data_IF_238575832256
#
_entry.id   IF_238575832256
#
_cell.length_a   1.000
_cell.length_b   1.000
_cell.length_c   1.000
_cell.angle_alpha   90.00
_cell.angle_beta   90.00
_cell.angle_gamma   90.00
#
_symmetry.space_group_name_H-M   'P 1'
#
loop_
_entity.id
_entity.type
_entity.pdbx_description
1 polymer ?
#
# COMPACT_ATOMS: atom_id res chain seq x y z
N UNK A 1 -7.73 -26.67 -54.36
CA UNK A 1 -8.60 -26.62 -53.04
C UNK A 1 -7.61 -27.13 -52.07
N UNK A 2 -6.23 -27.31 -52.38
CA UNK A 2 -5.08 -28.03 -51.48
C UNK A 2 -4.80 -26.47 -50.89
N UNK A 3 -4.31 -25.98 -51.53
CA UNK A 3 -3.83 -24.21 -50.53
C UNK A 3 -4.78 -23.57 -49.98
N UNK A 4 -6.10 -23.62 -49.83
CA UNK A 4 -7.06 -23.09 -49.19
C UNK A 4 -7.41 -23.72 -47.79
N UNK A 5 -6.86 -24.90 -47.66
CA UNK A 5 -6.60 -25.75 -46.19
C UNK A 5 -5.09 -25.32 -46.01
N UNK A 6 -4.53 -25.17 -46.48
CA UNK A 6 -3.55 -25.02 -45.92
C UNK A 6 -3.28 -23.61 -45.13
N UNK A 7 -3.63 -22.38 -46.08
CA UNK A 7 -3.87 -21.14 -45.54
C UNK A 7 -4.57 -21.08 -43.75
N UNK A 8 -5.94 -21.85 -44.23
CA UNK A 8 -6.59 -21.86 -42.57
C UNK A 8 -5.90 -22.67 -41.97
N UNK A 9 -5.13 -23.49 -42.01
CA UNK A 9 -4.05 -24.19 -40.83
C UNK A 9 -3.06 -23.15 -39.95
N UNK A 10 -2.33 -22.51 -41.13
CA UNK A 10 -1.38 -21.10 -40.39
C UNK A 10 -2.05 -20.07 -40.13
N UNK A 11 -3.35 -20.11 -40.23
CA UNK A 11 -3.82 -18.46 -39.75
C UNK A 11 -4.36 -19.66 -38.00
N UNK A 12 -4.49 -20.61 -37.93
CA UNK A 12 -5.49 -21.48 -37.30
C UNK A 12 -3.97 -21.27 -35.77
N UNK A 13 -3.26 -21.68 -36.43
CA UNK A 13 -1.59 -22.07 -35.63
C UNK A 13 -1.10 -20.58 -35.00
N UNK A 14 -0.51 -19.22 -36.08
CA UNK A 14 -0.46 -18.18 -35.71
C UNK A 14 -1.90 -17.54 -34.81
N UNK A 15 -3.06 -17.61 -34.50
CA UNK A 15 -4.06 -17.53 -33.80
C UNK A 15 -3.75 -17.99 -32.20
N UNK A 16 -3.28 -19.21 -32.34
CA UNK A 16 -2.84 -20.10 -31.19
C UNK A 16 -1.81 -19.75 -30.11
N UNK A 17 -0.94 -19.13 -31.13
CA UNK A 17 0.57 -18.18 -30.77
C UNK A 17 0.52 -17.05 -29.92
N UNK A 18 -0.94 -16.01 -30.17
CA UNK A 18 -0.99 -15.24 -29.85
C UNK A 18 -1.65 -15.11 -28.47
N UNK A 19 -2.31 -16.38 -27.82
CA UNK A 19 -2.65 -16.32 -26.51
C UNK A 19 -1.61 -16.43 -25.29
N UNK A 20 -0.58 -16.79 -25.53
CA UNK A 20 0.15 -16.68 -24.46
C UNK A 20 0.82 -15.57 -23.92
N UNK A 21 0.13 -14.73 -23.85
CA UNK A 21 0.57 -13.16 -22.84
C UNK A 21 0.08 -13.94 -21.70
N UNK A 22 1.14 -14.43 -21.02
CA UNK A 22 1.07 -14.78 -19.86
C UNK A 22 1.61 -13.35 -18.99
N UNK A 23 0.56 -12.82 -18.51
CA UNK A 23 0.42 -11.51 -17.34
C UNK A 23 1.16 -12.02 -16.50
N UNK A 24 2.44 -12.27 -16.27
CA UNK A 24 3.39 -12.16 -15.54
C UNK A 24 2.97 -11.18 -14.49
N UNK A 25 2.29 -11.10 -13.17
CA UNK A 25 1.98 -10.47 -12.50
C UNK A 25 2.50 -9.68 -11.69
N UNK A 26 3.41 -8.69 -12.18
CA UNK A 26 4.63 -8.00 -11.82
C UNK A 26 4.22 -7.09 -11.20
N UNK A 27 3.68 -7.29 -9.89
CA UNK A 27 3.56 -6.62 -8.51
C UNK A 27 4.58 -6.22 -7.97
N UNK A 28 4.92 -4.84 -7.80
CA UNK A 28 5.79 -4.47 -7.54
C UNK A 28 6.39 -4.84 -5.63
N UNK A 29 7.86 -5.01 -5.30
CA UNK A 29 7.74 -6.05 -4.02
C UNK A 29 9.03 -4.52 -3.59
N UNK A 30 8.69 -4.56 -2.27
CA UNK A 30 9.62 -4.00 -1.70
C UNK A 30 11.19 -4.05 -1.87
N UNK A 31 11.47 -5.84 -2.07
CA UNK A 31 13.08 -6.02 -2.21
C UNK A 31 13.64 -5.43 -3.50
N UNK A 32 12.70 -5.10 -4.91
CA UNK A 32 13.07 -4.64 -6.05
C UNK A 32 13.82 -3.26 -5.58
N UNK A 33 14.12 -2.18 -4.41
CA UNK A 33 14.34 -1.30 -3.96
C UNK A 33 15.49 -1.19 -3.35
N UNK A 34 16.27 -2.86 -2.95
CA UNK A 34 17.25 -3.01 -2.09
C UNK A 34 18.60 -2.41 -2.58
N UNK A 35 18.94 -1.98 -3.67
CA UNK A 35 20.19 -1.13 -3.83
C UNK A 35 19.76 0.30 -4.12
N UNK A 36 18.86 0.80 -4.03
CA UNK A 36 18.13 2.34 -4.25
C UNK A 36 18.42 3.11 -2.67
N UNK A 37 18.85 4.49 -3.03
CA UNK A 37 19.05 5.59 -2.30
C UNK A 37 18.02 6.87 -2.39
N UNK A 38 17.63 7.48 -1.34
CA UNK A 38 18.53 7.75 0.13
C UNK A 38 17.60 6.21 0.80
N UNK A 39 18.29 5.62 1.55
CA UNK A 39 17.51 4.53 2.62
C UNK A 39 16.93 4.71 3.61
N UNK A 40 15.33 4.85 3.52
CA UNK A 40 14.16 4.50 4.72
C UNK A 40 14.55 3.97 5.72
N UNK A 41 14.85 4.47 6.85
CA UNK A 41 14.34 3.35 8.21
C UNK A 41 13.73 4.17 8.81
N UNK A 42 12.60 3.45 8.98
CA UNK A 42 10.72 3.78 9.14
C UNK A 42 10.79 4.86 10.38
N UNK A 43 11.60 3.86 12.15
CA UNK A 43 11.07 4.32 13.00
C UNK A 43 12.11 5.46 13.75
N UNK A 44 13.40 5.86 12.22
CA UNK A 44 13.81 6.94 12.85
C UNK A 44 13.40 8.08 12.11
N UNK A 45 12.60 7.82 10.33
CA UNK A 45 11.75 8.84 9.65
C UNK A 45 10.42 9.25 10.35
N UNK A 46 9.88 8.40 11.01
CA UNK A 46 8.56 8.53 11.84
C UNK A 46 8.31 8.91 13.07
N UNK A 47 9.78 8.95 13.83
CA UNK A 47 9.83 9.87 15.22
C UNK A 47 9.77 11.40 15.63
N UNK A 48 9.53 11.36 16.37
CA UNK A 48 8.94 12.47 16.91
C UNK A 48 7.78 13.50 15.68
N UNK A 49 7.80 14.37 15.80
CA UNK A 49 6.10 15.21 15.11
C UNK A 49 6.71 14.90 13.22
N UNK A 50 5.74 14.53 12.54
CA UNK A 50 5.43 13.99 11.45
C UNK A 50 4.29 15.31 10.94
N UNK A 51 3.90 15.67 9.99
CA UNK A 51 3.09 15.95 9.06
C UNK A 51 2.80 15.46 7.70
N UNK A 52 1.68 15.15 7.45
CA UNK A 52 0.59 14.65 6.39
C UNK A 52 -0.16 15.15 5.49
N UNK A 53 -0.35 15.18 4.28
CA UNK A 53 -1.78 15.81 4.10
C UNK A 53 -2.22 14.71 2.72
N UNK A 54 -3.30 14.28 2.84
CA UNK A 54 -3.79 13.67 1.69
C UNK A 54 -4.85 14.06 1.06
N UNK A 55 -5.33 13.06 -0.17
CA UNK A 55 -6.50 13.08 -0.46
C UNK A 55 -7.04 11.29 -0.98
N UNK A 56 -8.47 11.26 -0.89
CA UNK A 56 -9.13 9.97 -1.13
C UNK A 56 -9.11 9.96 -2.88
N UNK A 57 -9.04 9.26 -3.39
CA UNK A 57 -9.70 9.17 -4.39
C UNK A 57 -10.56 8.03 -5.44
N UNK A 58 -11.43 8.32 -5.90
CA UNK A 58 -12.08 7.03 -6.47
C UNK A 58 -11.48 6.44 -7.62
N UNK A 59 -12.17 5.22 -7.90
CA UNK A 59 -11.14 4.31 -9.46
C UNK A 59 -11.40 5.15 -10.73
N UNK A 60 -12.32 6.29 -10.65
CA UNK A 60 -12.10 7.10 -11.59
C UNK A 60 -11.54 8.11 -11.57
N UNK A 61 -10.56 8.34 -10.31
CA UNK A 61 -9.63 9.72 -9.85
C UNK A 61 -10.49 11.08 -9.49
N UNK A 62 -11.36 10.75 -9.14
CA UNK A 62 -12.34 11.74 -8.39
C UNK A 62 -11.86 11.61 -7.21
N UNK A 63 -11.21 12.84 -6.72
CA UNK A 63 -11.42 13.39 -4.82
C UNK A 63 -12.17 13.40 -4.45
N UNK A 64 -12.48 12.50 -3.63
CA UNK A 64 -13.65 12.04 -2.16
C UNK A 64 -13.40 12.73 -0.85
N UNK A 65 -12.73 12.97 -0.61
CA UNK A 65 -12.10 13.35 0.87
C UNK A 65 -10.86 13.31 0.50
N UNK A 66 -10.18 14.75 1.46
CA UNK A 66 -9.10 15.07 2.08
C UNK A 66 -8.68 15.45 3.27
N UNK A 67 -7.77 14.92 4.19
CA UNK A 67 -7.02 15.20 4.80
C UNK A 67 -5.32 15.85 5.37
N UNK A 68 -5.64 16.14 6.54
CA UNK A 68 -4.18 16.73 7.05
C UNK A 68 -4.04 15.56 8.44
N UNK A 69 -2.81 15.63 8.25
CA UNK A 69 -2.33 14.69 9.99
C UNK A 69 -1.14 14.62 10.39
N UNK A 70 -1.52 14.80 12.24
CA UNK A 70 -0.39 15.10 12.43
C UNK A 70 -0.05 13.69 13.32
N UNK A 71 1.49 13.18 13.18
CA UNK A 71 2.15 12.00 13.40
C UNK A 71 3.18 12.46 14.83
N UNK A 72 2.58 11.65 15.52
CA UNK A 72 3.91 11.80 16.82
C UNK A 72 4.32 10.47 17.30
N UNK A 73 5.30 10.04 16.29
CA UNK A 73 6.43 8.77 16.90
C UNK A 73 7.21 8.27 17.90
N UNK A 74 7.32 7.18 18.81
CA UNK A 74 8.17 7.59 19.96
C UNK A 74 8.88 5.77 19.43
N UNK A 75 10.16 5.67 19.05
CA UNK A 75 11.23 4.62 19.30
C UNK A 75 11.22 4.42 20.79
N UNK A 76 11.49 3.19 21.13
CA UNK A 76 12.30 1.93 22.24
C UNK A 76 13.41 1.51 21.89
N UNK A 77 13.88 1.35 20.88
CA UNK A 77 14.96 0.12 19.97
C UNK A 77 14.49 -0.97 19.56
N UNK A 78 12.74 -0.73 20.13
CA UNK A 78 12.32 -2.12 19.27
C UNK A 78 10.89 -2.20 18.46
N UNK A 79 10.13 -0.98 19.51
CA UNK A 79 8.88 -0.47 18.74
C UNK A 79 8.85 0.98 18.81
N UNK A 80 8.16 1.12 17.66
CA UNK A 80 7.62 2.61 17.06
C UNK A 80 6.42 2.70 17.52
N UNK A 81 5.87 2.91 18.54
CA UNK A 81 4.30 4.17 18.94
C UNK A 81 4.33 5.07 18.08
N UNK A 82 3.17 5.19 17.20
CA UNK A 82 3.00 5.86 16.14
C UNK A 82 1.99 6.78 16.45
N UNK A 83 1.20 7.41 16.70
CA UNK A 83 0.15 8.57 17.56
C UNK A 83 -0.31 9.41 15.88
N UNK A 84 -0.99 8.80 15.70
CA UNK A 84 -1.58 9.23 14.68
C UNK A 84 -3.12 10.40 14.67
N UNK A 85 -3.10 11.55 14.46
CA UNK A 85 -4.67 12.14 14.33
C UNK A 85 -4.86 13.15 12.52
N UNK A 86 -5.62 12.24 12.29
CA UNK A 86 -6.28 12.97 11.16
C UNK A 86 -7.41 14.02 11.57
N UNK A 87 -7.39 14.92 10.35
CA UNK A 87 -8.55 16.18 10.59
C UNK A 87 -8.68 15.99 8.79
N UNK A 88 -10.33 15.18 8.43
CA UNK A 88 -11.02 15.17 7.50
C UNK A 88 -11.27 16.62 6.93
N UNK A 89 -11.82 17.08 5.83
CA UNK A 89 -12.36 18.00 5.52
C UNK A 89 -13.70 18.26 5.38
N UNK A 90 -14.67 17.02 5.74
CA UNK A 90 -15.75 17.39 6.27
C UNK A 90 -15.74 17.38 7.84
N UNK A 91 -14.84 17.60 8.50
CA UNK A 91 -14.61 17.99 10.21
C UNK A 91 -14.64 16.40 11.04
N UNK A 92 -14.61 15.36 10.00
CA UNK A 92 -14.08 14.34 10.92
C UNK A 92 -12.90 14.32 11.74
N UNK A 93 -12.53 13.98 12.59
CA UNK A 93 -11.12 13.35 13.89
C UNK A 93 -11.52 12.00 13.37
N UNK A 94 -9.92 11.69 13.12
CA UNK A 94 -9.51 10.67 13.61
C UNK A 94 -8.47 9.89 13.99
N UNK A 95 -8.11 9.69 15.56
CA UNK A 95 -7.37 9.46 15.88
C UNK A 95 -6.98 7.62 15.80
N UNK A 96 -5.49 7.61 15.74
CA UNK A 96 -5.21 5.86 15.62
C UNK A 96 -3.85 6.02 16.32
N UNK A 97 -3.32 4.73 16.52
CA UNK A 97 -1.96 4.52 17.45
C UNK A 97 -1.79 3.35 17.34
N UNK A 98 -0.17 3.03 16.49
CA UNK A 98 0.26 1.93 15.79
C UNK A 98 1.10 1.58 16.55
N UNK A 99 1.16 0.07 16.70
CA UNK A 99 2.87 -0.27 17.86
C UNK A 99 3.16 -1.25 16.19
N UNK A 100 4.42 -0.58 15.91
CA UNK A 100 4.97 -1.24 14.70
C UNK A 100 6.27 -1.77 15.31
N UNK A 101 6.56 -3.28 15.33
CA UNK A 101 7.63 -4.00 15.93
C UNK A 101 8.80 -3.97 14.79
N UNK A 102 9.94 -3.83 15.19
CA UNK A 102 11.08 -4.18 14.38
C UNK A 102 11.26 -5.12 14.77
N UNK A 103 10.95 -6.43 13.43
CA UNK A 103 11.66 -8.16 13.43
C UNK A 103 13.00 -7.95 13.38
N UNK A 104 13.42 -7.76 11.95
CA UNK A 104 14.89 -7.62 11.51
C UNK A 104 14.86 -6.19 11.27
N UNK A 105 16.14 -6.26 10.17
CA UNK A 105 16.82 -5.28 9.34
C UNK A 105 15.45 -4.56 8.41
N UNK A 106 14.56 -5.55 8.07
CA UNK A 106 13.86 -5.12 6.98
C UNK A 106 12.54 -5.35 7.01
N UNK A 107 12.21 -6.85 8.35
CA UNK A 107 10.69 -6.97 7.98
C UNK A 107 10.02 -6.24 9.77
N UNK A 108 8.69 -5.56 9.82
CA UNK A 108 8.31 -5.46 10.92
C UNK A 108 6.64 -6.19 10.66
N UNK A 109 6.39 -6.00 12.16
CA UNK A 109 4.85 -5.87 12.49
C UNK A 109 4.38 -5.00 12.90
N UNK A 110 3.01 -4.70 12.59
CA UNK A 110 2.11 -3.65 13.50
C UNK A 110 0.74 -4.03 13.90
N UNK A 111 0.29 -3.30 15.05
CA UNK A 111 -1.04 -3.99 15.57
C UNK A 111 -1.71 -1.90 15.36
N UNK A 112 -2.61 -2.27 15.53
CA UNK A 112 -3.44 -0.76 15.79
C UNK A 112 -5.46 -1.59 16.40
N UNK A 113 -5.82 -0.63 16.80
CA UNK A 113 -7.03 -1.18 17.54
C UNK A 113 -8.21 -1.33 16.14
N UNK A 114 -7.91 -0.95 14.94
CA UNK A 114 -8.75 -0.94 13.92
C UNK A 114 -8.49 -2.28 12.64
N UNK A 115 -7.20 -2.59 13.16
CA UNK A 115 -6.19 -3.40 12.68
C UNK A 115 -6.98 -5.04 12.53
N UNK A 116 -7.04 -5.48 11.48
CA UNK A 116 -7.81 -7.43 11.89
C UNK A 116 -6.36 -8.22 11.48
N UNK A 117 -6.22 -8.65 13.35
CA UNK A 117 -4.41 -9.54 13.02
C UNK A 117 -3.37 -8.54 13.09
N UNK A 118 -2.54 -9.09 12.38
CA UNK A 118 -1.09 -8.13 12.20
C UNK A 118 -0.89 -7.36 10.69
N UNK A 119 0.03 -6.05 10.88
CA UNK A 119 0.08 -5.21 9.70
C UNK A 119 1.91 -6.11 9.20
N UNK A 120 1.81 -6.22 8.18
CA UNK A 120 3.23 -6.93 7.61
C UNK A 120 3.76 -5.66 7.03
N UNK A 121 4.79 -5.33 7.25
CA UNK A 121 6.15 -4.40 6.51
C UNK A 121 7.04 -4.55 6.45
N UNK A 122 7.89 -4.26 5.36
CA UNK A 122 9.25 -4.48 4.68
C UNK A 122 9.76 -3.36 4.40
N UNK A 123 10.84 -3.14 4.69
CA UNK A 123 11.72 -1.66 4.39
C UNK A 123 13.21 -2.17 3.23
N UNK A 124 13.33 -1.61 2.17
CA UNK A 124 14.48 -1.68 1.77
C UNK A 124 14.75 -0.35 0.24
N UNK A 125 15.60 -0.40 0.78
CA UNK A 125 16.41 1.20 0.09
C UNK A 125 15.74 2.56 0.31
N UNK A 126 14.99 3.35 -0.42
CA UNK A 126 13.32 4.73 0.17
C UNK A 126 12.53 3.93 0.32
N UNK A 127 11.98 2.74 0.19
CA UNK A 127 10.70 2.31 0.07
C UNK A 127 9.97 1.34 1.24
N UNK A 128 9.34 1.84 1.89
CA UNK A 128 8.50 0.95 2.68
C UNK A 128 7.15 0.78 2.27
N UNK A 129 6.92 -0.99 3.07
CA UNK A 129 5.72 -1.20 2.08
C UNK A 129 4.96 -2.02 3.44
N UNK A 130 3.28 -1.58 3.66
CA UNK A 130 3.15 -2.11 4.78
C UNK A 130 1.46 -2.66 4.88
N UNK A 131 1.01 -3.55 5.08
CA UNK A 131 -0.16 -4.66 4.46
C UNK A 131 -0.63 -4.47 5.23
N UNK A 132 -2.00 -4.65 5.40
CA UNK A 132 -2.95 -4.49 6.23
C UNK A 132 -4.52 -4.42 6.08
N UNK A 133 -5.28 -4.84 6.69
CA UNK A 133 -6.82 -4.99 6.97
C UNK A 133 -7.51 -4.31 8.03
N UNK A 134 -8.16 -3.07 7.72
CA UNK A 134 -9.16 -2.31 8.42
C UNK A 134 -10.27 -2.80 8.76
N UNK A 135 -10.87 -2.78 9.94
CA UNK A 135 -12.52 -2.40 9.73
C UNK A 135 -13.21 -1.29 9.65
N UNK A 136 -13.24 -0.79 8.40
CA UNK A 136 -13.87 0.32 8.34
C UNK A 136 -15.48 0.69 8.41
N UNK A 137 -16.10 1.34 9.05
CA UNK A 137 -17.09 1.46 8.80
C UNK A 137 -17.77 2.70 7.28
N UNK A 138 -18.73 1.58 6.91
CA UNK A 138 -18.89 1.80 5.66
C UNK A 138 -20.59 2.19 5.17
N UNK A 139 -21.48 3.42 5.20
CA UNK A 139 -22.70 3.58 5.12
C UNK A 139 -23.65 2.63 6.62
N UNK A 140 -22.68 3.05 7.76
CA UNK A 140 -23.21 1.80 8.74
C UNK A 140 -23.21 0.39 8.70
N UNK A 141 -22.49 -0.32 7.89
CA UNK A 141 -21.84 -1.66 8.22
C UNK A 141 -19.88 -1.68 8.21
N UNK A 142 -19.55 -2.28 9.14
CA UNK A 142 -18.30 -2.85 9.04
C UNK A 142 -17.89 -3.22 7.89
N UNK A 143 -17.14 -2.59 7.13
CA UNK A 143 -16.05 -3.27 5.79
C UNK A 143 -14.74 -3.85 6.20
N UNK A 144 -14.31 -5.19 6.00
CA UNK A 144 -12.87 -5.35 6.03
C UNK A 144 -12.03 -4.76 4.28
N UNK A 145 -11.08 -3.72 4.68
CA UNK A 145 -10.42 -3.02 3.36
C UNK A 145 -8.87 -3.33 3.51
N UNK A 146 -8.57 -4.14 2.68
CA UNK A 146 -6.82 -4.43 2.10
C UNK A 146 -6.16 -3.19 2.12
N UNK A 147 -5.41 -2.52 2.49
CA UNK A 147 -4.41 -1.77 2.57
C UNK A 147 -2.99 -2.14 2.20
N UNK A 148 -2.95 -1.89 0.49
CA UNK A 148 -1.49 -1.88 0.53
C UNK A 148 -0.38 -0.22 0.29
N UNK A 149 -0.25 -0.16 1.41
CA UNK A 149 0.90 0.78 1.56
C UNK A 149 2.13 1.14 1.52
N UNK A 150 2.33 2.39 0.70
CA UNK A 150 3.65 2.81 0.59
C UNK A 150 3.93 3.85 0.71
N UNK A 151 5.58 3.70 1.73
CA UNK A 151 6.01 5.08 1.82
C UNK A 151 7.35 5.08 1.20
N UNK A 152 7.56 6.22 0.65
CA UNK A 152 8.77 6.48 -0.55
C UNK A 152 9.74 7.75 0.07
N UNK A 153 10.79 7.71 0.74
CA UNK A 153 11.77 8.64 0.96
C UNK A 153 12.38 9.07 -0.19
N UNK A 154 12.16 10.56 -0.32
CA UNK A 154 12.81 11.50 -1.19
C UNK A 154 13.64 12.06 -0.58
N UNK A 155 14.07 12.57 0.62
CA UNK A 155 15.11 13.02 1.16
C UNK A 155 14.95 12.82 2.74
N UNK A 156 16.07 13.94 3.48
CA UNK A 156 15.55 13.80 4.78
C UNK A 156 13.94 14.29 5.70
N UNK A 157 13.48 15.53 4.87
CA UNK A 157 12.11 15.99 5.19
C UNK A 157 10.93 15.31 4.76
N UNK A 158 11.14 15.04 3.60
CA UNK A 158 9.81 14.41 2.47
C UNK A 158 10.13 13.28 2.09
N UNK A 159 8.88 12.39 2.38
CA UNK A 159 8.30 11.03 1.94
C UNK A 159 6.54 10.89 1.29
N UNK A 160 7.22 10.78 0.23
CA UNK A 160 5.77 10.58 -0.86
C UNK A 160 5.01 8.83 -0.11
N UNK A 161 3.56 8.90 0.50
CA UNK A 161 3.12 7.92 0.53
C UNK A 161 1.91 7.48 -0.57
N UNK A 162 1.62 6.28 -1.10
CA UNK A 162 0.87 5.89 -1.93
C UNK A 162 -0.07 4.26 -1.15
N UNK A 163 -1.04 4.43 -0.98
CA UNK A 163 -1.87 3.47 -0.74
C UNK A 163 -2.86 3.09 -1.65
N UNK A 164 -2.94 1.63 -1.72
CA UNK A 164 -4.45 1.32 -2.66
C UNK A 164 -5.00 0.68 -1.85
N UNK A 165 -6.25 0.69 -1.58
CA UNK A 165 -7.26 0.00 -1.45
C UNK A 165 -8.09 -0.75 -1.80
N UNK A 166 -8.43 -2.07 -1.43
CA UNK A 166 -9.16 -2.93 -2.07
C UNK A 166 -10.03 -3.76 -0.70
N UNK A 167 -11.51 -3.73 -1.65
CA UNK A 167 -12.54 -4.59 -0.83
C UNK A 167 -12.53 -6.03 -1.38
N UNK A 168 -13.14 -6.95 -0.19
CA UNK A 168 -13.14 -8.30 -0.67
C UNK A 168 -14.00 -8.45 -1.41
N UNK A 169 -14.69 -7.76 -2.04
CA UNK A 169 -16.11 -7.67 -3.03
C UNK A 169 -15.62 -7.28 -4.13
N UNK A 170 -14.38 -7.19 -4.75
CA UNK A 170 -13.98 -6.13 -5.62
C UNK A 170 -13.80 -7.59 -6.96
N UNK A 171 -13.52 -8.91 -6.47
CA UNK A 171 -13.41 -10.09 -7.27
C UNK A 171 -13.83 -10.92 -7.80
N UNK A 172 -15.16 -10.28 -7.89
CA UNK A 172 -16.60 -10.98 -8.75
C UNK A 172 -16.84 -10.21 -9.54
N UNK A 173 -16.41 -9.24 -10.32
CA UNK A 173 -16.79 -8.57 -11.58
C UNK A 173 -16.15 -8.52 -12.45
#
# INVERSE_FOLDING_TARGET
>A
MRDIKLVKSILLIISLFLITSCSKNNSMKAIDFINKEPRLIIEEYLSGNVKAWGVLQNRSGKVTRQFSADLDGTWDGKQLILKEKFNWDDGEIQNREWTITKIDENNYEGTAGDVVGKAIGYSYGPAFKFEYVLLVPVKGKEMKITFDDWIFKQDDRVAINSCLLYTSDAADE
#
